data_IF_570223920834
#
_entry.id   IF_570223920834
#
_cell.length_a   1.000
_cell.length_b   1.000
_cell.length_c   1.000
_cell.angle_alpha   90.00
_cell.angle_beta   90.00
_cell.angle_gamma   90.00
#
_symmetry.space_group_name_H-M   'P 1'
#
loop_
_entity.id
_entity.type
_entity.pdbx_description
1 polymer ?
#
# COMPACT_ATOMS: atom_id res chain seq x y z
N UNK A 1 4.12 -15.46 -10.67
CA UNK A 1 3.71 -13.97 -10.45
C UNK A 1 4.10 -14.30 -8.57
N UNK A 2 5.25 -13.48 -8.33
CA UNK A 2 5.29 -13.52 -6.87
C UNK A 2 4.58 -12.80 -5.70
N UNK A 3 4.17 -13.78 -4.83
CA UNK A 3 3.30 -12.84 -4.06
C UNK A 3 3.92 -12.58 -2.25
N UNK A 4 4.03 -11.63 -2.01
CA UNK A 4 4.20 -11.07 -0.58
C UNK A 4 3.06 -10.24 -0.18
N UNK A 5 2.93 -10.67 1.45
CA UNK A 5 1.79 -11.05 2.14
C UNK A 5 2.41 -10.05 3.67
N UNK A 6 2.07 -8.78 4.08
CA UNK A 6 2.67 -8.16 5.54
C UNK A 6 2.63 -8.86 6.62
N UNK A 7 2.66 -8.59 7.66
CA UNK A 7 2.02 -9.08 9.11
C UNK A 7 0.83 -7.92 8.74
N UNK A 8 -0.11 -8.68 9.70
CA UNK A 8 -1.24 -8.10 10.16
C UNK A 8 -0.73 -6.67 11.13
N UNK A 9 -1.74 -5.79 11.06
CA UNK A 9 -1.16 -4.84 12.14
C UNK A 9 -2.99 -4.26 12.34
N UNK A 10 -3.01 -3.87 13.85
CA UNK A 10 -4.42 -3.79 14.30
C UNK A 10 -4.42 -2.26 14.59
N UNK A 11 -5.99 -1.85 13.80
CA UNK A 11 -6.28 -0.55 13.93
C UNK A 11 -6.89 -0.07 14.77
N UNK A 12 -7.05 0.92 15.97
CA UNK A 12 -8.29 0.74 17.12
C UNK A 12 -8.95 1.64 16.43
N UNK A 13 -10.21 1.39 15.26
CA UNK A 13 -11.17 1.78 14.39
C UNK A 13 -12.17 0.90 13.52
N UNK A 14 -13.59 1.04 13.47
CA UNK A 14 -14.07 0.60 12.60
C UNK A 14 -13.56 0.80 10.97
N UNK A 15 -13.62 -0.12 10.37
CA UNK A 15 -13.31 -0.41 9.02
C UNK A 15 -13.60 1.24 8.40
N UNK A 16 -14.93 1.30 8.49
CA UNK A 16 -15.43 2.51 7.67
C UNK A 16 -14.58 3.65 8.11
N UNK A 17 -14.01 3.60 9.02
CA UNK A 17 -12.90 5.36 9.17
C UNK A 17 -11.88 5.01 8.88
N UNK A 18 -11.38 3.71 8.00
CA UNK A 18 -10.29 3.79 7.49
C UNK A 18 -10.34 3.68 6.37
N UNK A 19 -11.29 2.99 5.47
CA UNK A 19 -11.52 3.09 4.03
C UNK A 19 -11.67 4.52 3.49
N UNK A 20 -12.33 5.43 3.57
CA UNK A 20 -12.13 6.48 2.79
C UNK A 20 -10.39 6.75 2.51
N UNK A 21 -10.01 6.93 3.64
CA UNK A 21 -8.64 6.91 3.64
C UNK A 21 -8.09 5.92 2.44
N UNK A 22 -7.78 4.98 3.18
CA UNK A 22 -6.94 4.17 2.01
C UNK A 22 -7.61 3.90 0.48
N UNK A 23 -8.80 4.23 -0.04
CA UNK A 23 -9.05 4.21 -1.01
C UNK A 23 -9.20 5.79 -1.72
N UNK A 24 -8.34 6.60 -1.08
CA UNK A 24 -8.08 7.53 -1.81
C UNK A 24 -6.89 8.35 -1.34
N UNK A 25 -6.13 8.14 -2.71
CA UNK A 25 -4.67 9.06 -2.44
C UNK A 25 -4.23 10.04 -2.18
N UNK A 26 -5.02 11.15 -2.62
CA UNK A 26 -5.09 12.38 -1.77
C UNK A 26 -5.18 12.59 -0.29
N UNK A 27 -5.81 11.78 0.41
CA UNK A 27 -6.31 11.46 1.55
C UNK A 27 -4.95 11.22 1.96
N UNK A 28 -3.95 9.98 1.30
CA UNK A 28 -3.06 9.75 2.53
C UNK A 28 -1.87 10.60 2.02
N UNK A 29 -1.71 11.53 1.65
CA UNK A 29 -0.74 12.46 1.44
C UNK A 29 -0.23 12.87 2.64
N UNK A 30 -0.99 13.34 3.82
CA UNK A 30 -0.24 13.53 4.92
C UNK A 30 0.59 12.22 5.28
N UNK A 31 0.30 11.33 5.10
CA UNK A 31 0.91 10.14 5.85
C UNK A 31 2.14 9.79 4.96
N UNK A 32 2.39 10.47 3.42
CA UNK A 32 3.11 9.73 2.69
C UNK A 32 4.00 10.76 2.09
N UNK A 33 3.52 11.99 1.87
CA UNK A 33 4.63 12.79 1.08
C UNK A 33 5.39 13.19 1.50
N UNK A 34 6.26 12.78 2.75
CA UNK A 34 7.27 13.48 3.14
C UNK A 34 8.21 12.12 3.19
N UNK A 35 7.76 10.94 2.57
CA UNK A 35 8.67 9.85 2.97
C UNK A 35 9.08 9.51 1.41
N UNK A 36 8.83 10.09 0.45
CA UNK A 36 9.19 10.14 -0.96
C UNK A 36 9.63 11.26 -1.50
N UNK A 37 9.75 11.12 -2.41
CA UNK A 37 10.15 12.52 -3.13
C UNK A 37 9.15 12.83 -4.22
N UNK A 38 8.56 13.95 -4.58
CA UNK A 38 7.70 14.33 -5.76
C UNK A 38 6.70 13.99 -5.88
N UNK A 39 5.83 14.00 -4.49
CA UNK A 39 4.60 13.36 -4.49
C UNK A 39 3.31 13.68 -5.24
N UNK A 40 2.72 13.33 -5.88
CA UNK A 40 1.37 13.68 -6.39
C UNK A 40 0.49 12.89 -6.37
N UNK A 41 -0.83 13.19 -6.04
CA UNK A 41 -1.93 12.09 -5.82
C UNK A 41 -3.11 13.09 -6.46
N UNK A 42 -3.80 12.11 -6.79
CA UNK A 42 -5.34 12.83 -7.15
C UNK A 42 -6.13 11.41 -6.31
N UNK A 43 -7.42 11.31 -6.19
CA UNK A 43 -8.25 10.30 -5.45
C UNK A 43 -8.01 9.21 -6.08
N UNK A 44 -7.72 8.83 -7.05
CA UNK A 44 -7.24 7.05 -8.07
C UNK A 44 -5.78 6.81 -8.17
N UNK A 45 -5.13 8.38 -8.59
CA UNK A 45 -3.89 7.90 -8.91
C UNK A 45 -2.97 8.69 -8.02
N UNK A 46 -1.52 8.36 -8.24
CA UNK A 46 -0.45 9.08 -7.57
C UNK A 46 0.45 8.64 -8.18
N UNK A 47 1.92 9.73 -7.91
CA UNK A 47 3.31 9.19 -8.84
C UNK A 47 4.02 9.65 -7.66
N UNK A 48 5.12 9.38 -7.75
CA UNK A 48 6.42 9.95 -6.79
C UNK A 48 7.64 8.90 -6.80
N UNK A 49 9.10 9.26 -6.49
CA UNK A 49 10.15 8.88 -6.45
C UNK A 49 10.68 8.31 -5.94
N UNK A 50 10.97 7.45 -5.94
CA UNK A 50 11.80 6.21 -4.70
C UNK A 50 12.57 5.96 -4.66
N UNK A 51 14.12 5.81 -4.38
CA UNK A 51 15.02 5.26 -4.87
C UNK A 51 15.45 4.65 -6.22
N UNK A 52 15.57 6.30 -7.03
CA UNK A 52 15.73 6.54 -8.06
C UNK A 52 14.82 6.11 -9.02
N UNK A 53 13.63 5.32 -8.83
CA UNK A 53 12.80 4.92 -9.15
C UNK A 53 11.38 5.65 -9.44
N UNK A 54 10.90 6.40 -10.56
CA UNK A 54 9.40 6.37 -10.57
C UNK A 54 8.43 5.57 -10.61
N UNK A 55 7.74 5.87 -9.67
CA UNK A 55 6.63 5.36 -9.26
C UNK A 55 5.07 5.70 -9.63
N UNK A 56 4.04 5.35 -10.50
CA UNK A 56 3.17 5.84 -10.58
C UNK A 56 1.72 3.91 -9.99
N UNK A 57 0.98 4.75 -9.75
CA UNK A 57 -0.26 4.17 -8.99
C UNK A 57 -1.31 4.40 -9.51
N UNK A 58 -2.30 3.28 -9.71
CA UNK A 58 -3.44 3.73 -9.88
C UNK A 58 -4.63 2.59 -8.79
N UNK A 59 -5.80 2.82 -8.38
CA UNK A 59 -6.89 2.39 -7.78
C UNK A 59 -7.76 2.11 -8.65
N UNK A 60 -7.84 0.50 -8.88
CA UNK A 60 -8.76 -0.37 -9.72
C UNK A 60 -9.31 -0.67 -9.43
N UNK A 61 -9.58 -1.35 -8.24
CA UNK A 61 -10.63 -1.82 -7.56
C UNK A 61 -11.14 -1.26 -5.97
N UNK A 62 -12.17 -0.85 -6.11
CA UNK A 62 -13.25 -0.36 -4.50
C UNK A 62 -14.01 -1.34 -4.29
N UNK A 63 -13.74 -2.31 -2.76
CA UNK A 63 -14.66 -2.71 -2.12
C UNK A 63 -15.01 -1.95 -0.96
N UNK A 64 -15.75 -1.49 -0.74
CA UNK A 64 -16.20 -0.72 0.50
C UNK A 64 -16.07 -1.46 1.49
N UNK A 65 -15.11 -0.74 3.01
CA UNK A 65 -14.34 -1.37 3.95
C UNK A 65 -13.92 -2.47 3.96
N UNK A 66 -13.61 -3.42 2.89
CA UNK A 66 -12.81 -4.50 2.31
C UNK A 66 -11.67 -4.07 2.50
N UNK A 67 -11.46 -3.62 0.91
CA UNK A 67 -10.18 -3.18 0.44
C UNK A 67 -9.81 -2.35 -1.10
N UNK A 68 -8.94 -2.20 -1.29
CA UNK A 68 -8.54 -1.52 -2.65
C UNK A 68 -7.46 -2.35 -3.09
N UNK A 69 -7.67 -2.47 -4.44
CA UNK A 69 -6.75 -2.89 -5.39
C UNK A 69 -5.80 -1.92 -6.25
N UNK A 70 -4.75 -1.50 -5.95
CA UNK A 70 -3.71 -0.86 -6.79
C UNK A 70 -2.83 -1.60 -7.88
N UNK A 71 -2.64 -1.11 -8.59
CA UNK A 71 -1.83 -1.51 -10.09
C UNK A 71 -0.62 -0.27 -10.46
N UNK A 72 0.18 -0.43 -10.83
CA UNK A 72 1.62 -0.06 -11.63
C UNK A 72 0.55 0.57 -12.66
N UNK A 73 0.96 2.48 -12.58
CA UNK A 73 0.32 2.75 -13.79
C UNK A 73 1.63 4.16 -14.28
N UNK A 74 2.39 3.34 -15.45
CA UNK A 74 3.83 4.49 -15.75
C UNK A 74 4.65 3.92 -15.09
N UNK A 75 5.64 5.19 -15.09
CA UNK A 75 6.72 5.21 -14.58
C UNK A 75 8.16 4.66 -14.86
N UNK A 76 9.15 4.04 -14.03
CA UNK A 76 10.38 3.24 -14.31
C UNK A 76 10.65 2.28 -13.72
N UNK A 77 9.20 1.68 -12.91
CA UNK A 77 9.70 0.30 -12.14
C UNK A 77 9.60 -0.49 -13.36
N UNK A 78 10.64 -1.64 -13.02
CA UNK A 78 11.04 -2.53 -14.21
C UNK A 78 10.20 -3.82 -14.31
N UNK A 79 9.34 -3.92 -13.49
CA UNK A 79 8.50 -5.17 -13.63
C UNK A 79 7.08 -4.82 -13.46
N UNK A 80 6.36 -5.88 -13.77
CA UNK A 80 4.58 -5.61 -13.37
C UNK A 80 4.40 -5.85 -12.20
N UNK A 81 3.21 -5.23 -11.87
CA UNK A 81 3.17 -5.67 -10.06
C UNK A 81 1.32 -4.90 -9.91
N UNK A 82 1.03 -5.52 -8.83
CA UNK A 82 -0.49 -5.21 -7.82
C UNK A 82 -0.03 -5.30 -6.78
N UNK A 83 -0.81 -4.64 -5.98
CA UNK A 83 -0.88 -5.00 -4.48
C UNK A 83 -2.48 -4.52 -4.00
N UNK A 84 -2.72 -5.07 -3.04
CA UNK A 84 -3.97 -4.81 -1.89
C UNK A 84 -3.95 -4.62 -0.97
N UNK A 85 -4.49 -3.48 -0.52
CA UNK A 85 -4.82 -2.67 0.96
C UNK A 85 -6.04 -3.71 1.64
N UNK A 86 -5.90 -4.44 2.50
CA UNK A 86 -7.15 -5.20 2.96
C UNK A 86 -7.25 -4.95 4.16
N UNK A 87 -8.62 -4.56 4.54
CA UNK A 87 -9.16 -4.54 5.87
C UNK A 87 -10.07 -5.47 6.29
N UNK A 88 -9.75 -6.15 7.56
CA UNK A 88 -10.53 -7.05 8.15
C UNK A 88 -10.48 -6.62 9.64
N UNK A 89 -12.26 -6.18 10.15
CA UNK A 89 -12.89 -5.70 11.11
C UNK A 89 -13.39 -7.22 11.93
N UNK A 90 -12.80 -7.39 13.33
CA UNK A 90 -13.18 -8.04 13.73
C UNK A 90 -14.27 -7.76 14.91
N UNK A 91 -14.07 -6.42 15.11
CA UNK A 91 -15.04 -5.58 16.21
C UNK A 91 -15.39 -4.51 15.98
N UNK A 92 -16.04 -3.98 16.76
CA UNK A 92 -16.60 -2.36 16.79
C UNK A 92 -14.62 -1.37 16.43
N UNK A 93 -13.85 -1.76 17.18
CA UNK A 93 -13.02 -1.04 17.11
C UNK A 93 -11.66 -1.58 16.91
N UNK A 94 -11.64 -2.82 16.52
CA UNK A 94 -10.60 -3.25 16.05
C UNK A 94 -10.06 -3.87 14.69
N UNK A 95 -9.87 -3.18 13.82
CA UNK A 95 -9.44 -3.66 12.25
C UNK A 95 -8.29 -4.01 11.97
N UNK A 96 -8.34 -4.95 11.34
CA UNK A 96 -6.56 -5.95 11.08
C UNK A 96 -6.72 -5.02 9.31
N UNK A 97 -5.45 -4.41 9.44
CA UNK A 97 -4.55 -4.23 7.87
C UNK A 97 -3.48 -5.02 7.46
N UNK A 98 -3.74 -5.17 6.59
CA UNK A 98 -2.62 -6.10 5.96
C UNK A 98 -2.39 -5.64 4.33
N UNK A 99 -1.50 -5.98 3.51
CA UNK A 99 -0.60 -5.45 2.50
C UNK A 99 -0.46 -7.06 1.85
N UNK A 100 -0.97 -7.27 0.54
CA UNK A 100 -0.93 -8.49 -0.21
C UNK A 100 0.51 -7.33 -1.65
N UNK A 101 1.65 -8.03 -2.05
CA UNK A 101 1.95 -7.44 -2.83
C UNK A 101 2.23 -8.71 -4.11
N UNK A 102 1.53 -8.69 -5.73
CA UNK A 102 2.17 -9.71 -6.93
C UNK A 102 3.00 -8.89 -7.26
N UNK A 103 4.25 -9.10 -7.60
CA UNK A 103 5.29 -8.95 -8.82
C UNK A 103 5.58 -9.85 -9.50
N UNK A 104 5.57 -9.76 -10.76
CA UNK A 104 6.70 -10.20 -11.55
C UNK A 104 8.14 -10.24 -11.72
N UNK A 105 8.97 -10.80 -11.20
CA UNK A 105 9.78 -11.28 -10.60
C UNK A 105 10.75 -12.60 -11.32
N UNK A 106 11.72 -12.26 -12.25
CA UNK A 106 12.42 -13.35 -12.68
C UNK A 106 13.79 -13.98 -11.46
N UNK A 107 13.89 -15.51 -11.36
CA UNK A 107 14.63 -16.01 -10.51
C UNK A 107 15.68 -14.77 -9.86
N UNK A 108 16.33 -13.76 -10.61
CA UNK A 108 17.44 -13.09 -9.76
C UNK A 108 16.72 -11.90 -9.19
N UNK A 109 15.86 -11.56 -9.83
CA UNK A 109 15.39 -10.55 -9.15
C UNK A 109 14.84 -10.59 -7.63
N UNK A 110 14.11 -11.59 -7.73
CA UNK A 110 14.04 -12.52 -6.73
C UNK A 110 14.52 -12.70 -5.36
N UNK A 111 15.93 -13.03 -5.92
CA UNK A 111 17.02 -13.21 -5.15
C UNK A 111 18.02 -12.23 -4.64
N UNK A 112 17.14 -10.93 -5.70
CA UNK A 112 18.08 -9.72 -4.81
C UNK A 112 17.34 -8.63 -4.37
N UNK A 113 15.71 -8.66 -4.17
CA UNK A 113 14.99 -7.88 -3.49
C UNK A 113 14.30 -8.54 -3.04
N UNK A 114 13.74 -9.92 -3.16
CA UNK A 114 12.60 -10.21 -2.57
C UNK A 114 12.24 -10.30 -1.14
N UNK A 115 13.28 -10.35 -0.19
CA UNK A 115 13.51 -9.94 0.99
C UNK A 115 13.04 -8.37 1.33
N UNK A 116 13.25 -7.64 0.40
CA UNK A 116 13.44 -5.97 0.76
C UNK A 116 11.81 -5.86 0.69
N UNK A 117 11.48 -6.04 -0.58
CA UNK A 117 10.04 -6.53 -1.05
C UNK A 117 9.22 -6.82 0.37
N UNK A 118 9.18 -7.91 1.43
CA UNK A 118 8.65 -8.33 2.27
C UNK A 118 8.80 -7.44 3.32
N UNK A 119 10.37 -7.19 3.87
CA UNK A 119 10.11 -6.05 4.58
C UNK A 119 9.58 -4.86 4.67
N UNK A 120 9.86 -4.04 3.37
CA UNK A 120 9.26 -3.00 2.88
C UNK A 120 7.93 -2.81 3.01
N UNK A 121 6.55 -4.37 2.91
CA UNK A 121 5.78 -4.27 2.84
C UNK A 121 5.09 -4.47 4.54
N UNK A 122 5.77 -4.95 5.37
CA UNK A 122 5.97 -5.01 6.99
C UNK A 122 6.14 -3.54 7.52
N UNK A 123 7.17 -2.60 7.07
CA UNK A 123 7.50 -1.58 7.46
C UNK A 123 6.15 -0.19 6.72
N UNK A 124 5.93 -0.63 5.89
CA UNK A 124 4.53 -0.44 5.25
C UNK A 124 3.56 -0.27 6.56
N UNK A 125 2.99 -1.25 6.22
CA UNK A 125 1.52 -1.90 7.13
C UNK A 125 1.72 -1.20 8.43
N UNK A 126 3.27 -1.14 8.91
CA UNK A 126 2.98 -0.24 10.31
C UNK A 126 2.99 0.74 10.44
N UNK A 127 3.38 1.72 9.53
CA UNK A 127 3.81 3.07 9.48
C UNK A 127 2.15 3.59 9.39
N UNK A 128 1.49 2.65 8.42
CA UNK A 128 -0.03 2.88 8.13
C UNK A 128 -0.72 2.78 9.52
N UNK A 129 -1.11 1.75 10.02
CA UNK A 129 -1.62 1.78 11.23
C UNK A 129 -1.20 2.71 11.99
N UNK A 130 0.06 2.60 12.22
CA UNK A 130 0.56 3.73 13.15
C UNK A 130 -0.25 4.97 13.01
N UNK A 131 0.07 5.63 11.70
CA UNK A 131 -0.85 7.21 11.55
C UNK A 131 -2.10 6.83 11.44
N UNK A 132 -2.75 6.11 11.74
CA UNK A 132 -4.62 5.52 11.96
C UNK A 132 -4.44 5.52 13.14
N UNK A 133 -4.13 5.11 14.45
CA UNK A 133 -3.85 5.32 15.50
C UNK A 133 -3.94 6.80 16.33
N UNK A 134 -3.09 7.33 15.27
CA UNK A 134 -2.97 8.51 16.07
C UNK A 134 -3.61 9.58 15.81
N UNK A 135 -4.78 9.38 15.19
CA UNK A 135 -5.88 10.13 14.78
C UNK A 135 -7.27 10.00 15.74
#
# INVERSE_FOLDING_TARGET
>A
MQEYISKQQQIFRPASQIYPFVSNFSFLSPALADKVEDWQATEDTCSFKFKGFTVGLRIVEKVENKHVKVMGDGGTVPMDFAFWIQLHQVSEGDTRIRLVLHAELNMMMRMMIGKKLQSGLDQAVEGLAAAFNRI
#
